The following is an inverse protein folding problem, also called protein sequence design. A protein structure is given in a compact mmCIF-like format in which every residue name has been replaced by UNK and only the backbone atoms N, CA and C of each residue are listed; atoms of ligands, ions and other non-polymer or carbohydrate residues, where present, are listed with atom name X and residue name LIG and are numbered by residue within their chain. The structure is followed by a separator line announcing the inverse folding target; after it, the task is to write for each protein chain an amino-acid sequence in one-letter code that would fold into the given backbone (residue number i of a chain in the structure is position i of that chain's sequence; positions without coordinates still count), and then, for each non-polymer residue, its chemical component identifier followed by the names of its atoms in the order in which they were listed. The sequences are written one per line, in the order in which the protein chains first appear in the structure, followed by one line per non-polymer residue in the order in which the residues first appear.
data_IF_797211105448
#
_entry.id   IF_797211105448
#
_cell.length_a   1.000
_cell.length_b   1.000
_cell.length_c   1.000
_cell.angle_alpha   90.00
_cell.angle_beta   90.00
_cell.angle_gamma   90.00
#
_symmetry.space_group_name_H-M   'P 1'
#
loop_
_entity.id
_entity.type
_entity.pdbx_description
1 polymer ?
#
# COMPACT_ATOMS: atom_id res chain seq x y z
N UNK A 1 -16.35 -1.88 8.02
CA UNK A 1 -15.41 -0.86 8.32
C UNK A 1 -15.43 0.20 6.95
N UNK A 2 -15.66 1.61 6.90
CA UNK A 2 -16.03 2.17 5.80
C UNK A 2 -14.29 2.54 5.72
N UNK A 3 -13.62 2.98 4.55
CA UNK A 3 -12.41 3.14 4.70
C UNK A 3 -12.44 4.98 4.35
N UNK A 4 -12.17 5.92 5.68
CA UNK A 4 -12.52 7.35 5.81
C UNK A 4 -11.36 7.98 7.10
N UNK A 5 -10.93 9.33 6.32
CA UNK A 5 -9.99 9.59 7.07
C UNK A 5 -10.44 9.76 8.65
N UNK A 6 -11.91 9.87 9.26
CA UNK A 6 -12.35 9.92 10.68
C UNK A 6 -11.74 8.58 11.08
N UNK A 7 -11.50 7.68 10.43
CA UNK A 7 -11.22 6.33 10.94
C UNK A 7 -10.02 6.01 10.91
N UNK A 8 -8.22 6.57 10.58
CA UNK A 8 -7.58 6.32 10.28
C UNK A 8 -7.09 5.81 11.52
N UNK A 9 -7.08 6.17 12.47
CA UNK A 9 -6.62 5.47 13.74
C UNK A 9 -7.00 4.26 14.12
N UNK A 10 -8.27 3.94 13.93
CA UNK A 10 -8.82 2.63 13.88
C UNK A 10 -8.18 1.71 13.14
N UNK A 11 -7.75 1.91 11.36
CA UNK A 11 -7.41 1.55 10.18
C UNK A 11 -6.28 1.06 10.89
N UNK A 12 -5.52 2.12 11.29
CA UNK A 12 -4.07 1.84 11.83
C UNK A 12 -3.73 0.65 12.53
N UNK A 13 -4.16 0.78 14.14
CA UNK A 13 -4.63 -0.09 15.15
C UNK A 13 -4.75 -1.25 14.72
N UNK A 14 -5.77 -1.60 13.82
CA UNK A 14 -6.24 -2.94 12.96
C UNK A 14 -4.97 -3.18 12.36
N UNK A 15 -4.51 -2.42 11.08
CA UNK A 15 -3.61 -3.03 10.42
C UNK A 15 -2.12 -3.63 11.30
N UNK A 16 -1.47 -2.87 12.43
CA UNK A 16 -0.73 -3.44 13.27
C UNK A 16 -0.75 -3.99 14.22
N UNK A 17 -2.21 -4.47 13.97
CA UNK A 17 -2.80 -5.74 14.71
C UNK A 17 -2.57 -7.18 14.04
N UNK A 18 -3.20 -7.13 12.54
CA UNK A 18 -3.34 -7.85 11.83
C UNK A 18 -2.22 -8.37 11.06
N UNK A 19 -0.81 -7.47 10.81
CA UNK A 19 0.51 -7.78 10.13
C UNK A 19 1.02 -9.00 11.00
N UNK A 20 1.10 -8.67 12.59
CA UNK A 20 1.92 -9.80 13.45
C UNK A 20 1.01 -11.15 12.93
N UNK A 21 0.47 -10.84 13.59
CA UNK A 21 -0.77 -12.58 12.77
C UNK A 21 -0.44 -13.31 12.37
N UNK A 22 -0.77 -12.65 10.66
CA UNK A 22 -0.16 -12.77 9.54
C UNK A 22 1.11 -13.08 9.25
N UNK A 23 2.31 -12.33 9.24
CA UNK A 23 3.79 -13.08 9.82
C UNK A 23 4.05 -14.38 10.64
N UNK A 24 3.11 -14.43 11.19
CA UNK A 24 3.44 -15.38 12.76
C UNK A 24 2.91 -16.98 11.98
N UNK A 25 1.71 -16.56 10.83
CA UNK A 25 0.74 -17.91 10.22
C UNK A 25 1.76 -18.08 8.41
N UNK A 26 1.87 -17.58 8.24
CA UNK A 26 2.73 -17.49 6.65
C UNK A 26 3.92 -16.81 6.43
N UNK A 27 5.09 -16.92 5.89
CA UNK A 27 6.20 -15.92 4.93
C UNK A 27 6.08 -16.11 3.95
N UNK A 28 5.56 -15.07 2.89
CA UNK A 28 5.60 -15.41 1.40
C UNK A 28 6.88 -15.25 0.92
N UNK A 29 7.04 -15.66 -0.30
CA UNK A 29 8.58 -15.80 -0.50
C UNK A 29 8.68 -15.76 -2.19
N UNK A 30 9.28 -14.63 -2.68
CA UNK A 30 9.15 -14.48 -4.22
C UNK A 30 9.69 -15.64 -4.90
N UNK A 31 9.43 -16.06 -6.23
CA UNK A 31 9.73 -17.22 -6.87
C UNK A 31 11.12 -17.03 -7.55
N UNK A 32 11.62 -15.35 -7.84
CA UNK A 32 12.99 -15.14 -8.29
C UNK A 32 13.77 -14.78 -8.06
N UNK A 33 13.80 -14.37 -6.38
CA UNK A 33 14.09 -13.20 -5.81
C UNK A 33 14.23 -13.50 -3.92
N UNK A 34 15.08 -14.34 -3.54
CA UNK A 34 15.06 -14.53 -2.01
C UNK A 34 14.62 -13.67 -0.74
N UNK A 35 15.97 -12.88 -1.36
CA UNK A 35 15.15 -11.15 -0.45
C UNK A 35 14.51 -10.63 -0.36
N UNK A 36 13.23 -11.64 -1.66
CA UNK A 36 11.69 -10.24 -1.28
C UNK A 36 11.13 -11.80 -0.73
N UNK A 37 10.87 -11.22 1.06
CA UNK A 37 10.24 -12.15 1.84
C UNK A 37 9.47 -11.75 2.79
N UNK A 38 8.32 -12.56 3.14
CA UNK A 38 7.50 -11.62 4.86
C UNK A 38 6.33 -10.79 3.95
N UNK A 39 5.83 -9.82 4.99
CA UNK A 39 4.63 -8.85 4.61
C UNK A 39 5.14 -7.59 4.71
N UNK A 40 5.84 -6.63 4.37
CA UNK A 40 5.94 -5.55 4.41
C UNK A 40 4.54 -4.64 4.91
N UNK A 41 3.06 -4.54 4.12
CA UNK A 41 2.28 -3.82 4.33
C UNK A 41 0.79 -4.94 4.52
N UNK A 42 -0.01 -3.49 4.73
CA UNK A 42 -1.23 -4.63 4.75
C UNK A 42 -2.73 -3.34 4.36
N UNK A 43 -3.01 -4.27 3.10
CA UNK A 43 -3.88 -3.36 2.25
C UNK A 43 -5.63 -3.63 2.65
N UNK A 44 -6.01 -2.32 3.04
CA UNK A 44 -7.67 -2.48 3.53
C UNK A 44 -8.32 -2.26 2.12
N UNK A 45 -9.16 -3.00 1.45
CA UNK A 45 -9.93 -2.93 0.19
C UNK A 45 -11.65 -2.81 0.53
N UNK A 46 -11.73 -1.91 -0.10
CA UNK A 46 -13.39 -1.72 -0.31
C UNK A 46 -14.14 -2.62 -1.71
N UNK A 47 -15.04 -3.40 -1.89
CA UNK A 47 -15.82 -3.49 -2.56
C UNK A 47 -15.80 -3.38 -4.58
N UNK A 48 -15.48 -4.24 -5.30
CA UNK A 48 -15.01 -3.79 -6.48
C UNK A 48 -16.46 -2.92 -6.86
N UNK A 49 -16.65 -1.73 -7.46
CA UNK A 49 -17.59 -1.32 -8.71
C UNK A 49 -17.53 -1.34 -9.89
N UNK A 50 -18.89 -0.94 -10.82
CA UNK A 50 -18.41 -0.51 -11.99
C UNK A 50 -19.39 0.67 -11.52
N UNK A 51 -17.96 1.94 -12.73
CA UNK A 51 -18.76 3.05 -12.89
C UNK A 51 -18.96 3.39 -14.25
N UNK A 52 -19.46 4.09 -15.01
CA UNK A 52 -19.50 4.60 -16.22
C UNK A 52 -18.49 5.08 -17.15
N UNK A 53 -16.96 4.68 -16.25
CA UNK A 53 -15.89 4.82 -16.93
C UNK A 53 -15.25 3.10 -17.19
N UNK A 54 -15.18 2.50 -15.72
CA UNK A 54 -14.63 1.14 -15.76
C UNK A 54 -14.57 0.87 -14.38
N UNK A 55 -14.07 -0.27 -13.79
CA UNK A 55 -13.77 -0.47 -12.58
C UNK A 55 -13.53 0.42 -11.35
N UNK A 56 -13.91 0.60 -10.49
CA UNK A 56 -13.78 1.45 -9.02
C UNK A 56 -13.58 0.62 -7.69
N UNK A 57 -12.75 1.55 -7.14
CA UNK A 57 -12.76 0.58 -5.91
C UNK A 57 -11.98 1.64 -4.83
N UNK A 58 -12.31 1.79 -3.88
CA UNK A 58 -11.26 2.36 -2.44
C UNK A 58 -10.28 1.27 -1.86
N UNK A 59 -9.27 1.94 -1.34
CA UNK A 59 -8.49 1.54 -0.61
C UNK A 59 -7.67 2.25 0.53
N UNK A 60 -6.82 1.62 1.38
CA UNK A 60 -5.92 2.28 2.05
C UNK A 60 -5.20 1.06 2.76
N UNK A 61 -3.39 1.58 2.29
CA UNK A 61 -2.46 0.98 2.93
C UNK A 61 -2.05 0.95 4.00
N UNK A 62 -1.76 0.46 5.12
CA UNK A 62 -1.11 0.56 6.56
C UNK A 62 0.54 0.08 6.59
N UNK A 63 1.14 1.15 6.43
CA UNK A 63 2.65 1.20 6.26
C UNK A 63 2.99 1.34 8.00
N UNK A 64 3.92 0.42 8.19
CA UNK A 64 4.72 0.30 9.62
C UNK A 64 5.77 1.72 9.82
N UNK A 65 5.49 2.59 11.32
CA UNK A 65 5.19 1.71 12.03
C UNK A 65 3.78 2.63 12.22
N UNK A 66 2.31 2.51 11.48
CA UNK A 66 0.95 2.70 11.67
C UNK A 66 0.83 4.00 11.61
N UNK A 67 1.41 3.91 9.95
CA UNK A 67 0.19 5.56 9.26
C UNK A 67 0.36 4.77 7.73
N UNK A 68 -1.21 5.54 7.39
CA UNK A 68 -1.82 5.41 6.27
C UNK A 68 -1.42 6.06 4.93
N UNK A 69 -0.98 5.14 3.84
CA UNK A 69 -0.67 5.93 2.45
C UNK A 69 -1.66 6.73 2.21
N UNK A 70 -1.43 8.01 1.49
CA UNK A 70 -1.90 9.05 1.03
C UNK A 70 -2.53 8.93 -0.23
N UNK A 71 -1.36 8.27 -1.07
CA UNK A 71 -2.43 7.75 -2.29
C UNK A 71 -2.80 6.57 -2.42
N UNK A 72 -3.40 6.25 -3.55
CA UNK A 72 -3.95 4.65 -3.72
C UNK A 72 -2.98 3.71 -3.48
N UNK A 73 -1.51 4.00 -3.10
CA UNK A 73 -0.08 3.21 -3.09
C UNK A 73 -0.49 2.15 -4.51
N UNK A 74 0.38 2.45 -4.79
CA UNK A 74 0.76 1.63 -6.28
C UNK A 74 1.36 0.50 -6.20
N UNK A 75 2.06 -0.18 -5.44
CA UNK A 75 2.35 -1.54 -5.29
C UNK A 75 0.66 -2.17 -4.92
N UNK A 76 0.36 -2.05 -3.82
CA UNK A 76 -0.85 -1.85 -3.37
C UNK A 76 -2.15 -2.02 -4.46
N UNK A 77 -2.09 -1.38 -5.18
CA UNK A 77 -3.07 -1.10 -6.61
C UNK A 77 -2.60 -2.42 -7.32
N UNK A 78 -1.04 -2.27 -7.86
CA UNK A 78 -0.87 -3.64 -8.45
C UNK A 78 -1.14 -4.72 -7.90
N UNK A 79 -1.00 -5.34 -6.49
CA UNK A 79 -1.26 -6.58 -6.07
C UNK A 79 -2.73 -6.75 -6.14
N UNK A 80 -3.76 -5.60 -5.70
CA UNK A 80 -5.25 -5.48 -6.01
C UNK A 80 -5.41 -6.21 -7.52
N UNK A 81 -4.82 -5.33 -8.80
CA UNK A 81 -5.26 -5.90 -9.68
C UNK A 81 -4.94 -7.33 -9.87
N UNK A 82 -3.81 -7.81 -9.75
CA UNK A 82 -3.27 -9.03 -10.11
C UNK A 82 -4.38 -10.03 -9.27
N UNK A 83 -5.31 -9.77 -8.21
CA UNK A 83 -5.88 -10.73 -7.65
C UNK A 83 -7.50 -10.61 -7.76
N UNK A 84 -7.89 -9.15 -8.69
CA UNK A 84 -8.92 -8.99 -9.07
C UNK A 84 -8.92 -9.49 -10.85
N UNK A 85 -7.87 -9.70 -11.37
CA UNK A 85 -7.53 -10.68 -12.62
C UNK A 85 -7.35 -12.64 -12.82
N UNK A 86 -7.15 -12.76 -11.19
CA UNK A 86 -7.04 -13.78 -11.08
C UNK A 86 -8.37 -14.27 -10.75
N UNK A 87 -9.27 -13.84 -10.28
CA UNK A 87 -11.17 -13.94 -10.18
C UNK A 87 -11.58 -13.40 -11.08
N UNK A 88 -11.27 -13.11 -12.31
CA UNK A 88 -11.95 -13.39 -13.26
C UNK A 88 -12.91 -11.63 -13.64
N UNK A 89 -12.21 -10.51 -12.90
CA UNK A 89 -13.01 -9.77 -12.11
C UNK A 89 -12.62 -8.51 -13.11
N UNK A 90 -11.20 -8.44 -13.27
CA UNK A 90 -10.76 -7.12 -13.82
C UNK A 90 -10.04 -7.64 -15.18
N UNK A 91 -10.04 -7.68 -16.61
CA UNK A 91 -9.77 -8.05 -17.69
C UNK A 91 -8.65 -7.54 -18.22
N UNK A 92 -7.88 -7.94 -19.28
CA UNK A 92 -6.68 -7.10 -20.00
C UNK A 92 -7.16 -5.70 -20.36
N UNK A 93 -6.14 -5.01 -20.05
CA UNK A 93 -6.56 -3.50 -21.07
C UNK A 93 -8.07 -2.84 -20.52
N UNK A 94 -8.47 -3.63 -19.35
CA UNK A 94 -9.89 -3.00 -18.66
C UNK A 94 -9.53 -1.78 -17.50
N UNK A 95 -10.00 -0.40 -17.49
CA UNK A 95 -9.75 0.94 -17.30
C UNK A 95 -10.40 0.17 -15.32
N UNK A 96 -9.11 0.25 -14.15
CA UNK A 96 -9.54 0.31 -13.24
C UNK A 96 -9.19 1.71 -12.27
N UNK A 97 -9.96 2.21 -11.80
CA UNK A 97 -10.02 3.13 -11.13
C UNK A 97 -9.74 2.95 -9.32
N UNK A 98 -8.34 3.02 -8.91
CA UNK A 98 -8.27 2.56 -7.43
C UNK A 98 -7.74 4.06 -6.42
N UNK A 99 -9.32 4.56 -5.39
CA UNK A 99 -8.75 5.42 -4.69
C UNK A 99 -8.48 5.37 -3.61
N UNK A 100 -7.72 6.29 -2.70
CA UNK A 100 -7.35 6.12 -0.98
C UNK A 100 -8.18 6.70 -0.28
N UNK A 101 -7.61 6.46 0.79
CA UNK A 101 -8.77 7.11 2.11
C UNK A 101 -8.98 8.42 1.68
N UNK A 102 -8.24 9.49 1.23
CA UNK A 102 -8.35 10.83 0.91
C UNK A 102 -8.79 11.26 -0.19
N UNK A 103 -9.43 10.03 -1.32
CA UNK A 103 -10.19 10.41 -2.10
C UNK A 103 -8.97 11.20 -3.44
N UNK A 104 -8.01 10.87 -3.24
CA UNK A 104 -6.60 10.97 -4.09
C UNK A 104 -6.97 9.56 -5.25
N UNK A 105 -6.71 9.48 -6.73
CA UNK A 105 -7.26 8.67 -7.51
C UNK A 105 -5.24 8.20 -8.35
N UNK A 106 -5.68 6.60 -8.60
CA UNK A 106 -4.84 6.43 -9.83
C UNK A 106 -5.72 5.69 -11.22
N UNK A 107 -4.96 5.81 -12.09
CA UNK A 107 -5.64 5.94 -13.24
C UNK A 107 -4.83 4.27 -13.55
N UNK A 108 -5.48 2.52 -13.79
CA UNK A 108 -4.66 1.70 -13.81
C UNK A 108 -5.08 0.48 -14.93
N UNK A 109 -4.37 -0.22 -15.38
CA UNK A 109 -4.74 -1.14 -16.61
C UNK A 109 -3.73 -2.51 -16.13
N UNK A 110 -4.31 -3.82 -16.62
CA UNK A 110 -3.59 -4.51 -17.16
C UNK A 110 -2.70 -4.36 -18.31
N UNK A 111 -1.34 -4.13 -19.00
CA UNK A 111 -1.05 -4.07 -19.86
C UNK A 111 -0.30 -5.23 -20.55
N UNK A 112 -0.39 -6.36 -19.74
CA UNK A 112 -0.11 -7.65 -20.49
C UNK A 112 0.09 -8.73 -19.10
N UNK A 113 -0.41 -10.08 -19.54
CA UNK A 113 -0.05 -11.07 -18.46
C UNK A 113 1.77 -11.93 -19.03
N UNK A 114 2.74 -12.16 -18.06
CA UNK A 114 3.37 -13.05 -18.29
C UNK A 114 3.25 -14.58 -17.15
N UNK A 115 4.61 -15.61 -17.63
CA UNK A 115 4.47 -16.38 -16.51
C UNK A 115 6.23 -15.74 -15.95
N UNK A 116 6.00 -16.56 -14.63
CA UNK A 116 7.28 -16.25 -13.58
C UNK A 116 7.27 -17.47 -12.87
N UNK A 117 7.82 -18.12 -13.51
CA UNK A 117 8.00 -19.55 -13.31
C UNK A 117 7.20 -20.42 -13.86
N UNK A 118 6.12 -21.20 -13.07
CA UNK A 118 4.25 -21.67 -13.40
C UNK A 118 3.44 -20.63 -12.68
N UNK A 119 4.01 -19.73 -12.34
CA UNK A 119 3.02 -18.51 -11.51
C UNK A 119 2.60 -17.70 -12.93
N UNK A 120 1.07 -16.97 -12.88
CA UNK A 120 0.47 -16.02 -14.11
C UNK A 120 0.46 -15.06 -13.58
N UNK A 121 1.44 -13.90 -14.16
CA UNK A 121 1.40 -12.42 -13.19
C UNK A 121 0.95 -11.70 -14.58
N UNK A 122 0.37 -10.56 -13.36
CA UNK A 122 0.13 -9.45 -14.57
C UNK A 122 0.90 -8.40 -14.51
N UNK A 123 1.62 -7.39 -15.65
CA UNK A 123 1.93 -6.02 -15.67
C UNK A 123 1.13 -5.22 -15.76
N UNK A 124 1.04 -4.90 -14.20
CA UNK A 124 0.02 -2.95 -14.29
C UNK A 124 0.69 -2.21 -14.72
N UNK A 125 -0.01 -1.23 -15.43
CA UNK A 125 0.43 0.05 -15.14
C UNK A 125 -0.29 0.83 -14.17
N UNK A 126 0.17 1.88 -14.21
CA UNK A 126 -0.41 2.77 -12.41
C UNK A 126 0.12 4.20 -13.03
N UNK A 127 -0.94 5.10 -13.17
CA UNK A 127 -0.61 6.39 -13.58
C UNK A 127 -1.06 7.40 -12.55
N UNK A 128 -0.88 8.57 -12.05
CA UNK A 128 -0.93 8.95 -11.12
C UNK A 128 -0.08 10.26 -11.59
N UNK A 129 0.05 11.79 -10.75
CA UNK A 129 0.33 13.02 -10.71
C UNK A 129 1.68 13.40 -9.53
N UNK A 130 2.16 14.37 -9.82
CA UNK A 130 2.78 14.49 -8.40
C UNK A 130 3.35 15.77 -8.18
N UNK A 131 3.19 16.97 -7.45
CA UNK A 131 3.82 18.06 -7.58
C UNK A 131 4.56 18.47 -6.37
N UNK A 132 5.50 18.93 -6.85
CA UNK A 132 6.86 19.88 -5.79
C UNK A 132 6.04 20.68 -4.83
N UNK A 133 6.30 20.61 -4.19
CA UNK A 133 6.17 21.08 -2.59
C UNK A 133 7.28 21.65 -1.98
N UNK A 134 8.21 21.81 -2.16
CA UNK A 134 9.27 22.59 -2.11
C UNK A 134 11.00 22.11 -2.25
N UNK A 135 11.83 23.03 -1.93
CA UNK A 135 13.31 22.80 -2.01
C UNK A 135 13.98 22.94 -0.75
N UNK A 136 14.24 22.21 -0.63
CA UNK A 136 15.33 22.26 0.99
C UNK A 136 16.76 21.60 0.84
N UNK A 137 17.25 22.61 1.84
CA UNK A 137 18.98 21.88 2.03
C UNK A 137 18.84 21.15 3.68
N UNK A 138 18.91 20.05 3.70
CA UNK A 138 18.87 20.00 5.00
C UNK A 138 20.23 19.27 5.22
N UNK A 139 20.69 20.09 7.01
CA UNK A 139 22.11 20.10 7.00
C UNK A 139 21.97 19.51 8.94
N UNK A 140 23.08 19.04 8.92
CA UNK A 140 23.44 17.98 10.25
C UNK A 140 24.50 19.02 10.96
N UNK A 141 24.30 19.32 12.30
CA UNK A 141 25.65 20.36 13.14
C UNK A 141 26.19 18.85 14.03
N UNK A 142 27.35 19.05 13.75
CA UNK A 142 28.15 17.91 14.23
C UNK A 142 28.27 17.93 15.94
N UNK A 143 27.30 19.15 16.05
CA UNK A 143 27.18 19.36 17.84
C UNK A 143 25.44 18.94 17.90
N UNK A 144 24.78 18.58 17.03
CA UNK A 144 23.28 18.63 17.09
C UNK A 144 23.18 17.29 18.17
N UNK A 145 22.51 17.34 19.44
CA UNK A 145 22.24 16.27 20.19
C UNK A 145 21.46 15.03 19.93
N UNK A 146 20.49 15.53 18.83
CA UNK A 146 19.46 14.28 18.29
C UNK A 146 19.82 14.22 16.85
N UNK A 147 21.25 13.81 16.17
CA UNK A 147 21.82 13.32 14.88
C UNK A 147 20.99 12.68 14.22
N UNK A 148 20.09 11.54 14.42
CA UNK A 148 19.60 10.92 14.19
C UNK A 148 17.97 10.80 14.49
N UNK A 149 17.73 11.91 15.08
CA UNK A 149 16.54 12.41 15.21
C UNK A 149 15.84 11.74 16.58
N UNK A 150 14.82 11.44 16.56
CA UNK A 150 14.06 10.71 17.88
C UNK A 150 12.29 10.83 17.04
N UNK A 151 11.91 9.48 18.15
CA UNK A 151 10.23 9.38 17.94
C UNK A 151 9.84 9.89 19.49
N UNK A 152 8.79 10.24 19.32
CA UNK A 152 7.65 9.67 20.59
C UNK A 152 6.31 9.50 20.39
N UNK A 153 5.78 8.65 21.30
CA UNK A 153 5.04 7.61 21.20
C UNK A 153 3.79 7.75 21.22
N UNK A 154 3.18 9.59 21.21
CA UNK A 154 1.72 10.09 20.89
C UNK A 154 1.82 10.39 19.37
N UNK A 155 3.00 10.93 18.66
CA UNK A 155 2.99 11.33 17.11
C UNK A 155 3.50 9.66 16.42
N UNK A 156 4.05 9.29 16.82
CA UNK A 156 4.90 7.94 16.34
C UNK A 156 4.53 6.81 17.17
N UNK A 157 3.43 5.72 16.25
CA UNK A 157 2.97 4.49 16.91
C UNK A 157 4.75 3.57 17.34
N UNK A 158 4.86 3.68 18.35
CA UNK A 158 5.65 2.71 18.80
C UNK A 158 5.28 1.12 19.31
N UNK A 159 5.42 0.05 19.39
CA UNK A 159 4.87 -0.68 19.40
C UNK A 159 5.56 -0.61 21.16
N UNK A 160 4.39 -1.33 21.74
CA UNK A 160 5.33 -1.48 23.59
C UNK A 160 6.22 -2.76 23.72
N UNK A 161 6.89 -3.16 22.45
CA UNK A 161 7.68 -4.23 22.71
C UNK A 161 9.60 -3.91 22.35
N UNK A 162 9.18 -2.42 21.53
CA UNK A 162 10.86 -1.77 21.22
C UNK A 162 11.26 -0.52 22.42
N UNK A 163 11.43 -1.38 23.71
CA UNK A 163 12.14 -0.71 24.91
C UNK A 163 13.66 -0.71 24.80
#
# INVERSE_FOLDING_TARGET
MTIEPSKGAKLVELGERIKPALKAAYTPHHPENPEIKGISVLEFTEPLHQDAVGKIAKNTVVVSPGRLDRSPCGTGTSARMALLHAKGQLAFGEYFKHTSVIDTAFECRISRTVKVGDIDVIVPTIKGRAWVTSYKQVVLDPEDPFPTGFRVGDQWYVPNNES
#
